data_IF_398965544788
#
_entry.id   IF_398965544788
#
_cell.length_a   1.000
_cell.length_b   1.000
_cell.length_c   1.000
_cell.angle_alpha   90.00
_cell.angle_beta   90.00
_cell.angle_gamma   90.00
#
_symmetry.space_group_name_H-M   'P 1'
#
loop_
_entity.id
_entity.type
_entity.pdbx_description
1 polymer ?
#
# COMPACT_ATOMS: atom_id res chain seq x y z
N UNK A 1 -35.88 12.25 0.12
CA UNK A 1 -34.96 11.85 -0.82
C UNK A 1 -33.67 11.60 0.36
N UNK A 2 -33.60 10.18 0.86
CA UNK A 2 -32.63 10.54 1.76
C UNK A 2 -31.01 10.42 1.23
N UNK A 3 -30.10 11.36 1.37
CA UNK A 3 -28.86 11.98 1.20
C UNK A 3 -28.46 10.13 1.39
N UNK A 4 -27.77 9.82 0.33
CA UNK A 4 -27.09 8.36 0.47
C UNK A 4 -25.84 8.73 0.95
N UNK A 5 -25.30 8.86 2.35
CA UNK A 5 -24.12 9.01 2.80
C UNK A 5 -23.12 7.87 2.15
N UNK A 6 -22.33 8.24 1.22
CA UNK A 6 -21.46 7.26 0.50
C UNK A 6 -20.44 7.70 1.58
N UNK A 7 -19.75 6.45 2.53
CA UNK A 7 -18.66 7.05 3.51
C UNK A 7 -17.27 7.55 2.57
N UNK A 8 -16.95 8.65 2.78
CA UNK A 8 -15.87 8.78 2.17
C UNK A 8 -14.57 7.59 3.01
N UNK A 9 -13.54 6.71 1.88
CA UNK A 9 -12.67 5.63 2.48
C UNK A 9 -11.53 6.66 3.31
N UNK A 10 -11.57 6.86 4.28
CA UNK A 10 -10.18 7.47 4.82
C UNK A 10 -8.79 6.47 5.07
N UNK A 11 -8.37 6.57 3.64
CA UNK A 11 -6.97 5.87 2.78
C UNK A 11 -6.06 7.25 3.63
N UNK A 12 -5.50 6.54 4.16
CA UNK A 12 -3.74 7.48 4.94
C UNK A 12 -3.19 7.82 3.83
N UNK A 13 -2.76 9.18 3.71
CA UNK A 13 -1.11 8.80 3.46
C UNK A 13 -0.15 8.74 4.12
N UNK A 14 0.68 7.96 3.76
CA UNK A 14 1.95 8.01 4.34
C UNK A 14 3.28 8.55 4.25
N UNK A 15 4.07 8.85 4.59
CA UNK A 15 5.37 9.27 4.32
C UNK A 15 6.08 8.54 4.47
N UNK A 16 7.26 8.26 3.38
CA UNK A 16 8.29 7.31 3.51
C UNK A 16 8.96 7.11 4.71
N UNK A 17 9.04 8.22 5.84
CA UNK A 17 9.76 7.86 6.83
C UNK A 17 8.63 6.89 7.70
N UNK A 18 7.46 7.07 7.52
CA UNK A 18 6.83 6.55 8.42
C UNK A 18 6.86 4.67 7.96
N UNK A 19 6.87 4.64 7.00
CA UNK A 19 6.42 3.31 6.19
C UNK A 19 8.49 2.58 6.33
N UNK A 20 9.21 3.41 6.46
CA UNK A 20 10.67 2.58 6.73
C UNK A 20 10.65 2.50 8.32
N UNK A 21 9.76 3.42 9.14
CA UNK A 21 9.98 2.91 10.38
C UNK A 21 9.34 1.65 10.67
N UNK A 22 8.44 1.92 9.94
CA UNK A 22 7.27 0.53 10.73
C UNK A 22 7.89 -0.66 9.75
N UNK A 23 8.63 -0.82 9.15
CA UNK A 23 8.79 -2.07 8.32
C UNK A 23 10.51 -2.53 8.35
N UNK A 24 11.59 -1.16 9.29
CA UNK A 24 12.47 -1.46 9.96
C UNK A 24 13.14 -1.60 8.31
N UNK A 25 13.66 -0.02 8.24
CA UNK A 25 13.84 0.23 6.89
C UNK A 25 14.05 -1.09 5.77
N UNK A 26 12.25 -1.31 5.67
CA UNK A 26 12.37 -2.27 4.46
C UNK A 26 13.58 -3.50 4.33
N UNK A 27 13.71 -3.76 5.84
CA UNK A 27 14.62 -5.15 6.34
C UNK A 27 14.56 -6.32 5.65
N UNK A 28 15.35 -7.06 4.89
CA UNK A 28 14.89 -8.35 4.26
C UNK A 28 14.67 -9.41 5.43
N UNK A 29 14.37 -9.11 6.54
CA UNK A 29 14.11 -10.05 7.47
C UNK A 29 12.41 -9.57 7.67
N UNK A 30 11.98 -8.67 7.50
CA UNK A 30 10.59 -7.95 6.85
C UNK A 30 9.91 -8.48 5.97
N UNK A 31 10.84 -8.93 4.71
CA UNK A 31 10.46 -9.46 3.75
C UNK A 31 9.44 -10.45 3.41
N UNK A 32 7.94 -10.53 3.39
CA UNK A 32 7.80 -11.89 3.10
C UNK A 32 6.39 -11.95 1.79
N UNK A 33 7.49 -11.47 0.72
CA UNK A 33 6.66 -11.45 -0.85
C UNK A 33 7.50 -10.77 -1.61
N UNK A 34 7.90 -11.52 -2.63
CA UNK A 34 8.99 -10.96 -3.72
C UNK A 34 8.28 -11.58 -4.89
N UNK A 35 8.21 -10.51 -5.84
CA UNK A 35 7.57 -11.33 -7.49
C UNK A 35 7.03 -10.48 -8.65
N UNK A 36 7.03 -10.39 -9.64
CA UNK A 36 6.61 -9.30 -10.45
C UNK A 36 6.52 -8.20 -10.32
N UNK A 37 6.69 -7.63 -9.78
CA UNK A 37 6.88 -5.67 -9.91
C UNK A 37 6.94 -5.11 -8.81
N UNK A 38 6.57 -5.95 -7.31
CA UNK A 38 7.02 -5.49 -5.86
C UNK A 38 7.52 -6.29 -5.23
N UNK A 39 7.84 -5.70 -3.60
CA UNK A 39 8.39 -6.17 -2.50
C UNK A 39 7.26 -6.25 -1.55
N UNK A 40 7.27 -6.72 -0.99
CA UNK A 40 5.71 -6.47 0.08
C UNK A 40 6.39 -7.15 1.41
N UNK A 41 6.74 -5.87 1.88
CA UNK A 41 7.23 -5.86 3.54
C UNK A 41 6.09 -6.31 4.67
N UNK A 42 6.11 -6.73 5.78
CA UNK A 42 5.14 -6.84 7.07
C UNK A 42 5.83 -5.88 7.95
N UNK A 43 5.19 -4.56 7.99
CA UNK A 43 4.61 -3.88 9.00
C UNK A 43 4.58 -3.67 10.11
N UNK A 44 4.90 -2.40 10.81
CA UNK A 44 4.37 -2.27 12.65
C UNK A 44 3.77 -0.89 12.53
N UNK A 45 2.73 -0.45 12.17
CA UNK A 45 2.35 1.39 12.09
C UNK A 45 2.53 1.36 14.31
N UNK A 46 3.16 2.73 14.33
CA UNK A 46 2.86 2.97 15.74
C UNK A 46 1.93 3.07 16.60
N UNK A 47 0.58 2.79 15.86
CA UNK A 47 -0.41 2.42 16.90
C UNK A 47 -0.34 0.94 17.34
N UNK A 48 0.57 -0.21 16.60
CA UNK A 48 0.24 -1.40 16.83
C UNK A 48 -0.11 -2.16 16.20
N UNK A 49 -0.76 -1.30 14.86
CA UNK A 49 -1.59 -2.12 13.74
C UNK A 49 -0.40 -3.00 12.61
N UNK A 50 -1.05 -4.43 12.65
CA UNK A 50 0.11 -4.50 11.60
C UNK A 50 0.00 -4.71 10.73
N UNK A 51 0.64 -4.66 9.39
CA UNK A 51 -0.09 -3.93 7.89
C UNK A 51 1.50 -5.20 6.65
N UNK A 52 0.49 -4.92 5.53
CA UNK A 52 1.92 -5.27 4.51
C UNK A 52 2.13 -4.14 3.61
N UNK A 53 3.42 -3.88 3.63
CA UNK A 53 3.39 -2.48 2.76
C UNK A 53 3.85 -2.82 1.40
N UNK A 54 3.17 -3.11 0.27
CA UNK A 54 3.62 -3.70 -1.01
C UNK A 54 4.65 -2.55 -1.71
N UNK A 55 5.68 -2.30 -1.84
CA UNK A 55 6.43 -1.61 -2.45
C UNK A 55 6.12 -1.73 -3.91
N UNK A 56 6.34 -1.18 -4.59
CA UNK A 56 6.26 -0.93 -6.46
C UNK A 56 7.81 -1.27 -6.96
N UNK A 57 8.50 -2.16 -7.47
CA UNK A 57 9.52 -1.97 -7.39
C UNK A 57 10.43 -1.90 -8.84
N UNK A 58 9.60 -2.18 -9.81
CA UNK A 58 9.74 -2.34 -11.56
C UNK A 58 10.82 -1.29 -11.43
N UNK A 59 12.06 -1.19 -12.09
CA UNK A 59 12.51 -0.33 -12.74
C UNK A 59 13.03 -0.55 -14.43
N UNK A 60 12.59 -1.15 -14.82
CA UNK A 60 12.72 -1.26 -16.39
C UNK A 60 11.31 -0.73 -17.01
N UNK A 61 10.72 -0.02 -16.62
CA UNK A 61 9.22 0.19 -17.18
C UNK A 61 9.71 2.39 -16.89
N UNK A 62 9.54 3.12 -18.50
CA UNK A 62 9.46 4.22 -18.23
C UNK A 62 8.31 4.60 -16.99
N UNK A 63 9.00 5.92 -16.22
CA UNK A 63 7.49 6.55 -15.20
C UNK A 63 6.52 6.25 -15.55
N UNK A 64 5.85 6.63 -16.33
CA UNK A 64 4.72 6.79 -16.62
C UNK A 64 3.59 5.62 -16.62
N UNK A 65 3.85 4.14 -17.18
CA UNK A 65 3.58 2.93 -17.17
C UNK A 65 3.22 2.50 -15.45
N UNK A 66 4.42 2.79 -14.77
CA UNK A 66 4.66 2.52 -13.71
C UNK A 66 3.84 3.09 -12.69
N UNK A 67 3.80 4.60 -12.95
CA UNK A 67 2.46 5.52 -12.35
C UNK A 67 1.13 4.61 -12.71
N UNK A 68 0.77 4.01 -13.90
CA UNK A 68 -0.75 3.43 -14.60
C UNK A 68 -0.88 2.41 -13.92
N UNK A 69 0.08 1.44 -13.74
CA UNK A 69 0.29 0.22 -13.30
C UNK A 69 -0.38 0.60 -11.49
N UNK A 70 0.06 1.29 -10.80
CA UNK A 70 0.24 1.64 -9.29
C UNK A 70 -1.29 2.55 -9.07
N UNK A 71 -1.46 3.02 -10.25
CA UNK A 71 -3.40 3.64 -9.94
C UNK A 71 -4.03 2.92 -9.99
N UNK A 72 -4.05 1.98 -10.94
CA UNK A 72 -4.73 0.86 -11.54
C UNK A 72 -4.35 0.14 -10.43
N UNK A 73 -4.01 -0.35 -9.70
CA UNK A 73 -4.03 -1.52 -8.76
C UNK A 73 -4.63 -0.52 -7.55
N UNK A 74 -4.50 0.64 -7.00
CA UNK A 74 -4.61 1.46 -6.04
C UNK A 74 -6.42 1.55 -6.33
N UNK A 75 -6.60 1.78 -7.99
CA UNK A 75 -8.11 1.98 -8.02
C UNK A 75 -8.86 0.63 -7.74
N UNK A 76 -8.74 -0.66 -8.16
CA UNK A 76 -9.04 -2.00 -7.76
C UNK A 76 -8.99 -1.92 -6.44
N UNK A 77 -7.98 -1.96 -5.05
CA UNK A 77 -8.35 -2.23 -4.20
C UNK A 77 -8.82 -1.20 -3.08
N UNK A 78 -9.16 -0.01 -3.68
CA UNK A 78 -9.85 1.03 -2.82
C UNK A 78 -11.28 0.49 -2.79
N UNK A 79 -11.95 -0.40 -3.67
CA UNK A 79 -13.09 -0.42 -3.91
C UNK A 79 -13.67 -2.00 -3.44
N UNK A 80 -12.43 -3.05 -3.30
CA UNK A 80 -12.79 -4.04 -2.75
C UNK A 80 -13.05 -4.42 -1.03
N UNK A 81 -14.36 -4.70 -0.82
CA UNK A 81 -14.73 -4.58 0.85
C UNK A 81 -15.37 -6.04 0.93
N UNK A 82 -14.04 -7.08 1.40
CA UNK A 82 -15.11 -8.19 1.74
C UNK A 82 -13.50 -9.24 2.33
N UNK A 83 -14.20 -10.01 3.06
CA UNK A 83 -13.66 -10.67 4.84
C UNK A 83 -12.16 -11.87 4.07
N UNK A 84 -12.29 -11.87 2.84
CA UNK A 84 -11.12 -13.08 2.28
C UNK A 84 -10.18 -12.00 1.21
N UNK A 85 -10.30 -10.47 0.92
CA UNK A 85 -9.91 -10.13 0.62
C UNK A 85 -8.72 -8.73 1.25
N UNK A 86 -7.72 -8.19 0.85
CA UNK A 86 -6.31 -7.81 1.36
C UNK A 86 -7.43 -5.52 1.67
N UNK A 87 -7.57 -5.09 2.89
CA UNK A 87 -8.15 -3.87 3.03
C UNK A 87 -7.35 -2.87 2.91
N UNK A 88 -7.32 -2.27 2.22
CA UNK A 88 -6.32 -0.73 1.52
C UNK A 88 -7.05 -0.07 3.20
N UNK A 89 -5.20 0.14 3.79
CA UNK A 89 -5.21 1.57 4.81
C UNK A 89 -4.90 2.50 4.67
N UNK A 90 -3.88 2.50 3.30
CA UNK A 90 -3.35 3.61 2.80
C UNK A 90 -2.32 3.44 1.36
N UNK A 91 -1.80 4.27 1.08
CA UNK A 91 -0.54 4.82 0.37
C UNK A 91 0.29 5.97 0.34
N UNK A 92 1.30 5.47 -0.12
CA UNK A 92 2.40 6.53 -0.17
C UNK A 92 3.25 6.47 -1.52
N UNK A 93 4.04 7.81 -1.57
CA UNK A 93 4.14 8.18 -2.43
C UNK A 93 5.66 8.76 -2.83
N UNK A 94 5.74 8.97 -1.66
CA UNK A 94 7.33 9.89 -1.12
C UNK A 94 8.14 8.45 -1.71
N UNK A 95 9.31 8.74 -1.53
CA UNK A 95 10.86 7.72 -1.97
C UNK A 95 9.79 6.62 -2.94
N UNK A 96 8.85 6.50 -3.36
CA UNK A 96 8.53 5.41 -4.19
C UNK A 96 7.08 5.27 -4.11
N UNK A 97 6.21 4.00 -4.77
CA UNK A 97 4.78 3.84 -4.86
C UNK A 97 4.48 2.49 -4.03
N UNK A 98 3.87 2.77 -3.25
CA UNK A 98 3.88 2.63 -2.00
C UNK A 98 2.03 1.80 -1.63
N UNK A 99 1.84 0.68 -1.52
CA UNK A 99 0.42 0.35 -0.94
C UNK A 99 0.54 -0.12 0.25
N UNK A 100 -0.22 0.20 1.32
CA UNK A 100 -0.66 -0.23 2.77
C UNK A 100 -1.53 -1.05 3.00
N UNK A 101 -1.84 -2.44 3.29
CA UNK A 101 -2.87 -3.40 3.17
C UNK A 101 -3.24 -3.67 5.09
N UNK A 102 -4.12 -4.26 5.31
CA UNK A 102 -4.12 -4.98 5.81
C UNK A 102 -3.66 -6.19 6.40
N UNK A 103 -2.58 -6.73 6.98
CA UNK A 103 -1.86 -8.09 7.11
C UNK A 103 -3.12 -8.99 7.78
#
# INVERSE_FOLDING_TARGET
CGEIVIPKPSWRNFTYQELATATDNFSSEKLIGKGGHAEVYRGCLPDGLVVAVKRITKKEKNGEDRIGDFLSELGIVAHINHPNAARLIGFGVDGGLHLVLQF
#
